data_IF_017302518155
#
_entry.id   IF_017302518155
#
_cell.length_a   1.000
_cell.length_b   1.000
_cell.length_c   1.000
_cell.angle_alpha   90.00
_cell.angle_beta   90.00
_cell.angle_gamma   90.00
#
_symmetry.space_group_name_H-M   'P 1'
#
loop_
_entity.id
_entity.type
_entity.pdbx_description
1 polymer ?
#
# COMPACT_ATOMS: atom_id res chain seq x y z
N UNK A 1 -30.84 -14.44 2.51
CA UNK A 1 -31.25 -13.66 1.44
C UNK A 1 -30.04 -12.57 1.15
N UNK A 2 -29.46 -12.33 0.45
CA UNK A 2 -28.30 -11.48 0.18
C UNK A 2 -28.73 -10.13 0.26
N UNK A 3 -28.81 -8.72 0.96
CA UNK A 3 -29.18 -7.73 0.82
C UNK A 3 -28.29 -7.14 -0.53
N UNK A 4 -29.39 -6.85 -2.00
CA UNK A 4 -28.74 -5.98 -2.91
C UNK A 4 -28.10 -4.87 -2.68
N UNK A 5 -28.42 -4.17 -1.62
CA UNK A 5 -27.79 -2.90 -1.30
C UNK A 5 -26.23 -2.94 -0.37
N UNK A 6 -25.86 -3.92 -0.68
CA UNK A 6 -24.71 -4.32 0.29
C UNK A 6 -23.88 -4.74 -0.84
N UNK A 7 -23.87 -5.34 -1.75
CA UNK A 7 -23.21 -5.59 -3.11
C UNK A 7 -22.91 -4.87 -3.81
N UNK A 8 -24.08 -4.20 -4.25
CA UNK A 8 -23.42 -2.61 -4.61
C UNK A 8 -22.42 -1.99 -4.47
N UNK A 9 -22.74 -1.24 -3.25
CA UNK A 9 -21.88 -0.79 -2.44
C UNK A 9 -20.18 -1.16 -2.17
N UNK A 10 -20.09 -2.59 -2.32
CA UNK A 10 -19.05 -3.30 -2.37
C UNK A 10 -17.82 -3.14 -3.60
N UNK A 11 -19.09 -3.01 -4.63
CA UNK A 11 -18.62 -2.54 -6.07
C UNK A 11 -18.39 -1.47 -6.41
N UNK A 12 -18.83 -0.08 -5.86
CA UNK A 12 -18.35 1.18 -5.91
C UNK A 12 -17.18 1.26 -5.05
N UNK A 13 -16.52 0.64 -4.28
CA UNK A 13 -15.59 1.59 -3.25
C UNK A 13 -14.04 0.82 -3.87
N UNK A 14 -12.80 1.98 -3.47
CA UNK A 14 -11.77 1.37 -4.60
C UNK A 14 -11.12 0.23 -4.04
N UNK A 15 -10.37 0.00 -4.65
CA UNK A 15 -9.07 -0.85 -4.46
C UNK A 15 -8.54 -0.02 -3.40
N UNK A 16 -7.54 -0.38 -2.31
CA UNK A 16 -6.28 -0.09 -1.82
C UNK A 16 -5.13 -0.88 -2.41
N UNK A 17 -4.12 -0.33 -3.05
CA UNK A 17 -3.11 -0.94 -3.61
C UNK A 17 -1.83 -0.38 -2.88
N UNK A 18 -1.17 -1.52 -2.01
CA UNK A 18 -0.10 -0.66 -1.36
C UNK A 18 1.28 -0.84 -2.46
N UNK A 19 2.00 0.73 -2.08
CA UNK A 19 3.11 0.53 -2.98
C UNK A 19 4.26 1.59 -2.45
N UNK A 20 5.42 0.85 -2.65
CA UNK A 20 6.90 1.17 -2.44
C UNK A 20 7.68 1.52 -2.97
N UNK A 21 7.25 1.49 -4.48
CA UNK A 21 8.06 1.42 -5.39
C UNK A 21 9.17 0.17 -6.10
N UNK A 22 8.81 -1.17 -5.35
CA UNK A 22 9.65 -2.03 -5.12
C UNK A 22 9.03 -2.90 -6.55
N UNK A 23 9.38 -3.93 -7.00
CA UNK A 23 9.50 -4.47 -8.12
C UNK A 23 8.03 -5.51 -7.82
N UNK A 24 7.75 -5.77 -6.66
CA UNK A 24 6.80 -7.08 -6.00
C UNK A 24 5.53 -5.69 -5.87
N UNK A 25 5.40 -4.49 -5.39
CA UNK A 25 4.39 -3.84 -5.75
C UNK A 25 3.94 -3.32 -7.11
N UNK A 26 5.16 -2.95 -8.12
CA UNK A 26 4.31 -2.74 -9.37
C UNK A 26 4.08 -4.48 -10.22
N UNK A 27 4.32 -5.01 -9.79
CA UNK A 27 3.38 -6.35 -9.99
C UNK A 27 2.36 -6.60 -9.62
N UNK A 28 1.96 -6.37 -8.69
CA UNK A 28 0.66 -5.64 -7.75
C UNK A 28 -0.14 -4.93 -8.61
N UNK A 29 0.36 -4.07 -9.10
CA UNK A 29 -0.58 -3.07 -10.30
C UNK A 29 -0.68 -3.49 -11.43
N UNK A 30 -0.21 -4.64 -11.47
CA UNK A 30 -0.23 -5.23 -13.16
C UNK A 30 -0.92 -6.17 -13.11
N UNK A 31 -1.03 -7.02 -11.85
CA UNK A 31 -2.18 -8.17 -11.79
C UNK A 31 -3.50 -7.45 -11.17
N UNK A 32 -3.43 -6.39 -10.23
CA UNK A 32 -4.91 -5.98 -9.72
C UNK A 32 -5.51 -5.40 -11.13
N UNK A 33 -5.09 -4.78 -12.35
CA UNK A 33 -5.21 -4.19 -13.79
C UNK A 33 -6.18 -5.41 -14.38
N UNK A 34 -5.32 -6.41 -14.38
CA UNK A 34 -5.77 -7.84 -14.86
C UNK A 34 -7.07 -8.58 -13.96
N UNK A 35 -7.22 -8.43 -13.09
CA UNK A 35 -8.31 -8.80 -12.33
C UNK A 35 -9.75 -7.70 -12.19
N UNK A 36 -9.12 -6.40 -11.81
CA UNK A 36 -10.03 -5.52 -11.76
C UNK A 36 -10.14 -4.39 -12.77
N UNK A 37 -9.96 -5.17 -14.28
CA UNK A 37 -9.72 -3.33 -14.70
C UNK A 37 -11.05 -2.52 -15.00
N UNK A 38 -10.19 -1.47 -14.95
CA UNK A 38 -11.44 -0.38 -14.98
C UNK A 38 -11.77 0.13 -13.76
N UNK A 39 -11.48 -0.38 -12.45
CA UNK A 39 -11.81 -0.11 -11.12
C UNK A 39 -11.00 1.50 -10.81
N UNK A 40 -11.50 1.93 -9.53
CA UNK A 40 -10.99 2.61 -8.91
C UNK A 40 -10.30 2.22 -8.10
N UNK A 41 -8.75 3.06 -7.93
CA UNK A 41 -7.92 2.83 -7.17
C UNK A 41 -7.64 3.69 -5.98
N UNK A 42 -6.86 3.70 -4.78
CA UNK A 42 -6.18 4.18 -4.15
C UNK A 42 -4.64 3.19 -4.07
N UNK A 43 -3.44 4.03 -4.46
CA UNK A 43 -2.28 3.50 -4.31
C UNK A 43 -1.70 4.51 -3.22
N UNK A 44 -1.47 3.38 -2.52
CA UNK A 44 -0.75 4.07 -0.92
C UNK A 44 0.69 3.85 -0.79
N UNK A 45 1.52 4.84 -0.96
CA UNK A 45 2.57 4.82 -0.35
C UNK A 45 2.61 5.33 1.51
N UNK A 46 3.68 4.47 1.97
CA UNK A 46 3.26 4.97 3.62
C UNK A 46 5.17 4.34 3.77
N UNK A 47 5.24 5.92 4.53
CA UNK A 47 6.73 6.11 4.99
C UNK A 47 6.37 5.71 6.78
N UNK A 48 7.85 5.71 7.20
CA UNK A 48 8.13 5.39 8.42
C UNK A 48 8.52 6.70 8.67
N UNK A 49 8.03 7.47 10.34
CA UNK A 49 8.67 8.78 10.61
C UNK A 49 9.82 8.55 10.99
N UNK A 50 10.94 9.46 10.85
CA UNK A 50 12.41 9.66 11.05
C UNK A 50 11.79 9.51 12.94
N UNK A 51 13.28 7.95 12.66
CA UNK A 51 12.92 7.98 14.60
C UNK A 51 13.76 9.03 14.97
N UNK A 52 13.62 9.17 16.11
CA UNK A 52 14.43 10.16 17.56
C UNK A 52 15.85 10.03 17.20
N UNK A 53 16.48 8.54 16.74
CA UNK A 53 17.67 8.44 17.46
C UNK A 53 18.59 8.97 15.97
N UNK A 54 17.94 9.12 14.62
CA UNK A 54 18.26 9.67 13.14
C UNK A 54 18.29 11.15 13.46
N UNK A 55 17.57 11.92 14.64
CA UNK A 55 17.22 13.14 14.72
C UNK A 55 17.97 13.78 15.47
N UNK A 56 18.26 12.91 16.79
CA UNK A 56 19.83 13.37 17.44
C UNK A 56 20.92 13.31 16.55
N UNK A 57 20.90 12.99 16.00
CA UNK A 57 22.29 12.27 14.72
C UNK A 57 22.42 14.22 14.25
N UNK A 58 21.65 14.69 14.50
CA UNK A 58 21.43 16.37 13.55
C UNK A 58 20.72 17.25 13.84
N UNK A 59 21.56 18.22 14.29
CA UNK A 59 21.06 19.49 15.25
C UNK A 59 19.51 19.94 14.85
N UNK A 60 18.95 20.24 16.69
CA UNK A 60 17.80 20.37 16.87
C UNK A 60 16.59 21.16 15.82
N UNK A 61 16.71 22.11 15.09
CA UNK A 61 16.65 22.58 13.70
C UNK A 61 15.90 21.51 12.93
N UNK A 62 16.08 20.29 12.60
CA UNK A 62 15.81 19.20 11.35
C UNK A 62 14.70 18.85 11.24
N UNK A 63 14.51 18.39 12.59
CA UNK A 63 13.27 17.25 12.86
C UNK A 63 11.89 17.71 11.85
N UNK A 64 11.63 19.15 11.13
CA UNK A 64 10.30 19.03 11.27
C UNK A 64 10.55 19.08 9.32
N UNK A 65 11.75 19.20 9.01
CA UNK A 65 12.27 19.61 7.73
C UNK A 65 12.04 18.27 6.93
N UNK A 66 12.85 16.76 8.51
CA UNK A 66 12.78 15.78 7.55
C UNK A 66 11.33 15.01 7.69
N UNK A 67 10.70 15.19 8.74
CA UNK A 67 8.70 14.48 8.18
C UNK A 67 8.30 15.73 7.19
N UNK A 68 8.39 16.55 6.52
CA UNK A 68 8.29 16.89 5.80
C UNK A 68 8.51 16.36 4.38
N UNK A 69 9.77 15.90 4.32
CA UNK A 69 10.47 15.26 3.22
C UNK A 69 9.67 14.32 3.41
N UNK A 70 9.61 13.47 4.58
CA UNK A 70 8.85 12.25 4.52
C UNK A 70 7.82 12.04 3.57
N UNK A 71 6.84 12.74 4.12
CA UNK A 71 5.55 13.11 3.53
C UNK A 71 5.81 13.31 2.03
N UNK A 72 6.55 14.14 1.43
CA UNK A 72 6.89 14.25 0.54
C UNK A 72 7.47 13.17 -0.68
N UNK A 73 8.38 12.03 -0.35
CA UNK A 73 8.87 11.24 -0.67
C UNK A 73 7.72 10.29 -0.64
N UNK A 74 6.66 9.74 0.39
CA UNK A 74 5.66 9.23 0.21
C UNK A 74 4.64 9.21 -0.99
N UNK A 75 4.33 10.81 -1.07
CA UNK A 75 3.61 11.36 -1.93
C UNK A 75 3.89 11.10 -3.50
N UNK A 76 5.39 11.24 -3.45
CA UNK A 76 5.67 11.17 -5.13
C UNK A 76 6.13 9.60 -5.32
N UNK A 77 6.19 8.60 -4.96
CA UNK A 77 6.29 7.52 -5.00
C UNK A 77 4.64 6.33 -4.94
N UNK A 78 3.86 7.18 -4.13
CA UNK A 78 2.16 6.74 -4.07
C UNK A 78 2.15 7.13 -5.12
N UNK A 79 2.25 8.41 -6.39
CA UNK A 79 2.46 9.29 -7.21
C UNK A 79 2.42 8.82 -8.37
N UNK A 80 3.76 8.32 -8.34
CA UNK A 80 4.64 6.86 -9.57
C UNK A 80 3.65 6.08 -9.30
N UNK A 81 3.38 5.15 -8.74
CA UNK A 81 2.07 4.45 -8.27
C UNK A 81 1.21 4.24 -8.94
N UNK A 82 0.71 5.31 -8.93
CA UNK A 82 -0.64 5.69 -9.77
C UNK A 82 -0.29 6.19 -10.90
N UNK A 83 0.50 6.62 -11.46
CA UNK A 83 0.36 7.02 -12.85
C UNK A 83 0.80 5.67 -13.75
N UNK A 84 1.48 4.69 -12.96
CA UNK A 84 1.54 3.52 -14.02
C UNK A 84 0.17 2.66 -13.50
N UNK A 85 -0.21 2.31 -12.73
CA UNK A 85 -1.94 1.69 -12.62
C UNK A 85 -2.83 2.44 -13.81
N UNK A 86 -3.08 4.26 -13.82
CA UNK A 86 -3.53 4.29 -14.52
C UNK A 86 -3.30 4.57 -16.55
N UNK A 87 -2.04 4.20 -16.32
CA UNK A 87 -1.78 3.49 -17.49
C UNK A 87 -1.85 2.58 -18.42
N UNK A 88 -2.00 1.38 -16.75
CA UNK A 88 -2.55 0.23 -17.01
C UNK A 88 -3.97 -0.10 -17.05
N UNK A 89 -4.54 0.64 -17.42
CA UNK A 89 -6.23 0.74 -17.17
C UNK A 89 -6.79 0.70 -15.70
N UNK A 90 -6.57 1.33 -14.80
CA UNK A 90 -7.01 1.63 -13.73
C UNK A 90 -7.57 2.96 -13.50
N UNK A 91 -8.43 3.19 -12.66
CA UNK A 91 -8.66 4.39 -12.21
C UNK A 91 -8.33 4.97 -11.20
N UNK A 92 -6.63 5.60 -10.85
CA UNK A 92 -6.16 5.59 -10.11
C UNK A 92 -5.84 7.13 -9.43
N UNK A 93 -5.83 7.37 -7.99
CA UNK A 93 -4.73 8.36 -7.51
C UNK A 93 -3.74 7.71 -6.22
N UNK A 94 -2.97 8.57 -6.23
CA UNK A 94 -1.83 8.42 -5.46
C UNK A 94 -2.25 8.97 -3.51
N UNK A 95 -2.15 8.58 -2.65
CA UNK A 95 -1.77 8.93 -1.30
C UNK A 95 -0.40 8.31 -0.37
N UNK A 96 0.20 9.68 -0.13
CA UNK A 96 1.34 9.52 0.51
C UNK A 96 0.43 9.34 2.15
N UNK A 97 0.87 8.49 2.98
CA UNK A 97 0.76 8.51 4.90
C UNK A 97 2.08 8.25 5.57
N UNK A 98 2.22 8.79 6.52
CA UNK A 98 3.31 8.07 7.72
C UNK A 98 2.96 7.91 8.67
N UNK A 99 3.31 6.16 8.65
CA UNK A 99 2.80 5.34 10.18
C UNK A 99 3.94 4.58 10.69
N UNK A 100 3.47 4.27 11.95
CA UNK A 100 4.58 3.22 12.42
C UNK A 100 3.38 2.46 13.34
N UNK A 101 3.39 1.14 12.96
CA UNK A 101 3.83 0.15 12.21
C UNK A 101 3.20 0.26 10.81
N UNK A 102 4.05 0.51 9.64
CA UNK A 102 3.75 0.00 8.18
C UNK A 102 2.10 -0.53 8.25
N UNK A 103 1.95 -1.65 8.51
CA UNK A 103 0.58 -2.59 8.40
C UNK A 103 -0.59 -1.96 8.46
N UNK A 104 -0.31 -1.21 9.82
CA UNK A 104 -1.90 0.04 10.77
C UNK A 104 -1.72 0.86 10.12
N UNK A 105 -1.34 1.50 9.31
CA UNK A 105 -1.47 2.60 8.34
C UNK A 105 -2.09 2.13 7.49
N UNK A 106 -1.60 0.97 6.55
CA UNK A 106 -2.19 0.47 5.40
C UNK A 106 -3.39 -0.15 5.77
N UNK A 107 -3.71 -0.51 7.18
CA UNK A 107 -5.42 -0.65 7.31
C UNK A 107 -5.87 0.50 7.84
N UNK A 108 -5.53 1.30 8.54
CA UNK A 108 -6.62 2.61 8.59
C UNK A 108 -6.68 3.48 7.32
N UNK A 109 -5.89 3.38 6.39
CA UNK A 109 -6.29 4.10 5.17
C UNK A 109 -7.40 3.26 4.80
N UNK A 110 -7.12 1.56 4.59
CA UNK A 110 -8.77 0.95 4.12
C UNK A 110 -9.91 1.22 4.35
N UNK A 111 -9.67 0.98 6.11
CA UNK A 111 -10.92 2.00 6.96
C UNK A 111 -11.73 2.90 6.22
N UNK A 112 -10.64 3.80 6.34
CA UNK A 112 -11.11 5.33 6.10
C UNK A 112 -11.83 5.50 4.68
N UNK A 113 -11.11 4.57 3.54
CA UNK A 113 -11.45 4.51 2.00
C UNK A 113 -12.75 3.79 2.18
N UNK A 114 -12.98 3.01 2.68
CA UNK A 114 -13.94 1.72 2.44
C UNK A 114 -13.52 0.70 1.47
N UNK A 115 -12.44 0.00 1.58
CA UNK A 115 -11.89 -0.09 0.54
C UNK A 115 -12.14 -1.50 0.10
N UNK A 116 -12.76 -2.15 -1.04
CA UNK A 116 -13.13 -3.27 -1.32
C UNK A 116 -12.14 -4.55 -0.81
N UNK A 117 -11.15 -4.29 -1.30
CA UNK A 117 -9.65 -5.20 -1.09
C UNK A 117 -8.64 -4.52 -0.97
N UNK A 118 -7.34 -5.08 -0.18
CA UNK A 118 -6.29 -4.71 -0.20
C UNK A 118 -5.52 -5.44 -1.31
N UNK A 119 -4.29 -4.83 -2.00
CA UNK A 119 -3.58 -5.65 -3.57
C UNK A 119 -1.77 -4.64 -2.30
N UNK A 120 -1.19 -6.27 -2.94
CA UNK A 120 -0.12 -5.54 -2.19
C UNK A 120 1.04 -6.99 -2.95
N UNK A 121 2.26 -6.21 -3.12
CA UNK A 121 3.55 -7.67 -2.88
C UNK A 121 3.67 -8.19 -1.87
N UNK A 122 4.62 -9.15 -2.24
CA UNK A 122 4.78 -9.74 -0.92
C UNK A 122 6.40 -9.34 -1.24
N UNK A 123 7.28 -9.55 -0.25
CA UNK A 123 8.38 -8.90 -0.68
C UNK A 123 9.39 -10.51 -0.04
N UNK A 124 9.31 -11.66 -1.14
CA UNK A 124 10.00 -12.75 -0.85
C UNK A 124 11.43 -12.54 -1.29
N UNK A 125 12.38 -11.96 0.12
CA UNK A 125 13.87 -12.07 -0.53
C UNK A 125 13.89 -13.52 -0.40
N UNK A 126 14.40 -14.02 -1.80
CA UNK A 126 15.36 -15.34 -2.07
C UNK A 126 15.36 -16.15 -0.72
N UNK A 127 14.27 -17.51 -0.99
CA UNK A 127 14.50 -18.43 -0.21
C UNK A 127 14.42 -19.30 1.22
N UNK A 128 14.32 -18.02 1.97
CA UNK A 128 13.64 -18.54 3.42
C UNK A 128 12.13 -18.33 3.29
N UNK A 129 11.27 -19.49 3.73
CA UNK A 129 10.12 -19.35 4.49
C UNK A 129 9.74 -18.76 5.48
N UNK A 130 10.81 -18.45 6.30
CA UNK A 130 11.54 -17.67 7.38
C UNK A 130 11.24 -16.36 7.62
N UNK A 131 10.94 -15.81 6.36
CA UNK A 131 11.08 -14.48 5.77
C UNK A 131 9.67 -13.57 5.79
N UNK A 132 8.59 -14.42 5.83
CA UNK A 132 7.44 -14.51 5.98
C UNK A 132 6.81 -13.44 7.09
N UNK A 133 7.10 -14.27 8.25
CA UNK A 133 6.82 -13.57 9.70
C UNK A 133 7.89 -12.13 9.90
N UNK A 134 6.80 -11.81 9.98
CA UNK A 134 7.04 -10.10 10.52
C UNK A 134 7.10 -9.14 9.22
N UNK A 135 6.75 -9.58 8.01
CA UNK A 135 6.87 -8.78 6.83
C UNK A 135 5.32 -8.01 6.81
N UNK A 136 5.56 -7.01 6.02
CA UNK A 136 4.55 -6.01 6.20
C UNK A 136 3.15 -6.63 5.58
N UNK A 137 3.00 -7.66 4.50
CA UNK A 137 2.20 -8.64 4.23
C UNK A 137 1.49 -9.43 4.82
N UNK A 138 2.34 -9.80 5.83
CA UNK A 138 1.90 -10.94 6.65
C UNK A 138 1.08 -10.11 7.70
N UNK A 139 1.44 -8.97 8.54
CA UNK A 139 1.02 -8.54 9.33
C UNK A 139 -0.44 -7.52 8.72
N UNK A 140 -0.32 -7.04 7.47
CA UNK A 140 -1.78 -6.69 6.80
C UNK A 140 -2.81 -8.07 6.66
N UNK A 141 -2.61 -9.34 6.37
CA UNK A 141 -3.21 -10.61 6.08
C UNK A 141 -3.69 -10.82 7.79
N UNK A 142 -2.80 -10.44 8.74
CA UNK A 142 -3.27 -11.50 9.97
C UNK A 142 -4.26 -10.62 10.42
N UNK A 143 -4.47 -9.38 10.24
CA UNK A 143 -4.97 -8.35 11.39
C UNK A 143 -6.23 -7.42 10.08
N UNK A 144 -6.20 -7.66 8.85
CA UNK A 144 -7.39 -6.88 7.65
C UNK A 144 -8.70 -7.67 8.07
N UNK A 145 -9.63 -6.64 8.21
CA UNK A 145 -11.29 -7.23 8.09
C UNK A 145 -11.46 -7.26 6.48
N UNK A 146 -10.38 -7.24 5.44
CA UNK A 146 -10.92 -6.96 4.50
C UNK A 146 -10.46 -7.75 3.53
N UNK A 147 -11.06 -8.38 2.17
CA UNK A 147 -10.08 -9.23 1.13
C UNK A 147 -8.60 -8.91 1.54
N UNK A 148 -7.41 -9.25 0.95
CA UNK A 148 -6.22 -9.60 0.86
C UNK A 148 -5.39 -10.10 -0.22
N UNK A 149 -5.51 -9.15 -1.22
CA UNK A 149 -4.54 -10.38 -2.13
C UNK A 149 -3.13 -9.89 -2.60
N UNK A 150 -2.57 -10.87 -1.50
CA UNK A 150 -1.16 -10.68 -1.52
C UNK A 150 -0.47 -11.54 -3.20
N UNK A 151 0.78 -10.54 -4.17
CA UNK A 151 0.95 -11.06 -4.97
C UNK A 151 2.44 -11.68 -5.06
N UNK A 152 2.86 -13.06 -5.01
CA UNK A 152 4.02 -13.51 -4.85
C UNK A 152 5.01 -12.81 -6.24
N UNK A 153 6.69 -12.66 -5.72
CA UNK A 153 7.66 -12.36 -6.72
C UNK A 153 7.36 -13.36 -8.05
N UNK A 154 8.04 -12.75 -9.47
CA UNK A 154 8.04 -13.57 -10.49
C UNK A 154 8.42 -14.83 -9.79
N UNK A 155 8.77 -16.14 -10.74
CA UNK A 155 9.69 -17.66 -10.67
C UNK A 155 10.25 -16.79 -11.62
N UNK A 156 11.69 -17.02 -11.50
CA UNK A 156 12.83 -17.33 -12.18
C UNK A 156 12.35 -18.92 -13.42
#
# INVERSE_FOLDING_TARGET
MSDPGHAALVRDAPLLIAYDGSEGARRAIDVATSLFPGREAVVLAVAAPVTVREALAETVGVVQGFEEANESVALETAAEGAARANRAGLIARGRGEIAVPTWQGILDVAGEIGATAIVMGSHARTGLREALEGSVSHEVAKHAHYPVLIVPPRRA
#
